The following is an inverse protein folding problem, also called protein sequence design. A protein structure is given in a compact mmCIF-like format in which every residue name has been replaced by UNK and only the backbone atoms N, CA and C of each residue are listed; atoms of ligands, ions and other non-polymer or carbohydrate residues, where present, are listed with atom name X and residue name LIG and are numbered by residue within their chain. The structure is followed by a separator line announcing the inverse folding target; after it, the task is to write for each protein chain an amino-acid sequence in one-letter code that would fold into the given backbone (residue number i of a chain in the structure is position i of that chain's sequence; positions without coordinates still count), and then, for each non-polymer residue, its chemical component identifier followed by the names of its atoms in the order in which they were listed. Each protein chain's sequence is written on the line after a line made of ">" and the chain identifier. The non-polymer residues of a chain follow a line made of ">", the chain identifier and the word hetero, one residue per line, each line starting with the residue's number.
data_IF_112428131402
#
_entry.id   IF_112428131402
#
_cell.length_a   1.000
_cell.length_b   1.000
_cell.length_c   1.000
_cell.angle_alpha   90.00
_cell.angle_beta   90.00
_cell.angle_gamma   90.00
#
_symmetry.space_group_name_H-M   'P 1'
#
loop_
_entity.id
_entity.type
_entity.pdbx_description
1 polymer ?
#
# COMPACT_ATOMS: atom_id res chain seq x y z
N UNK A 1 4.61 -27.55 10.52
CA UNK A 1 3.31 -27.38 10.86
C UNK A 1 2.51 -27.39 9.45
N UNK A 2 1.48 -27.86 8.72
CA UNK A 2 0.90 -27.41 7.71
C UNK A 2 -0.63 -26.70 7.87
N UNK A 3 -0.82 -25.69 7.12
CA UNK A 3 -1.89 -25.23 6.62
C UNK A 3 -3.01 -25.47 5.49
N UNK A 4 -4.18 -25.58 6.02
CA UNK A 4 -5.21 -25.16 4.88
C UNK A 4 -4.70 -24.06 4.00
N UNK A 5 -5.70 -23.79 3.05
CA UNK A 5 -5.82 -22.16 2.19
C UNK A 5 -6.85 -21.36 2.98
N UNK A 6 -7.73 -22.14 3.69
CA UNK A 6 -8.50 -21.63 4.41
C UNK A 6 -7.84 -20.93 5.97
N UNK A 7 -7.32 -21.60 6.55
CA UNK A 7 -6.47 -21.64 7.56
C UNK A 7 -4.98 -20.40 7.53
N UNK A 8 -4.59 -20.88 6.55
CA UNK A 8 -3.29 -19.97 5.49
C UNK A 8 -4.28 -18.03 5.83
N UNK A 9 -5.51 -18.38 5.00
CA UNK A 9 -5.81 -16.98 4.52
C UNK A 9 -6.06 -16.36 5.99
N UNK A 10 -7.04 -16.91 6.34
CA UNK A 10 -7.27 -16.38 7.98
C UNK A 10 -6.27 -15.73 8.83
N UNK A 11 -5.44 -16.38 8.38
CA UNK A 11 -4.22 -15.70 9.43
C UNK A 11 -3.46 -14.31 9.23
N UNK A 12 -3.24 -14.40 7.61
CA UNK A 12 -3.03 -13.61 6.68
C UNK A 12 -4.22 -12.44 6.52
N UNK A 13 -5.65 -12.30 6.94
CA UNK A 13 -6.32 -10.93 6.90
C UNK A 13 -6.97 -11.12 5.30
N UNK A 14 -6.54 -12.12 4.74
CA UNK A 14 -7.76 -12.14 3.38
C UNK A 14 -8.61 -13.38 2.75
N UNK A 15 -9.17 -13.12 1.76
CA UNK A 15 -10.07 -14.01 1.29
C UNK A 15 -9.48 -15.41 1.05
N UNK A 16 -9.85 -16.81 1.45
CA UNK A 16 -9.24 -17.91 0.42
C UNK A 16 -9.14 -17.75 -0.69
N UNK A 17 -10.09 -16.96 -1.67
CA UNK A 17 -9.94 -16.85 -3.27
C UNK A 17 -9.08 -16.19 -3.76
N UNK A 18 -8.39 -15.12 -2.82
CA UNK A 18 -7.16 -14.34 -2.93
C UNK A 18 -6.13 -15.56 -2.66
N UNK A 19 -5.86 -16.46 -2.07
CA UNK A 19 -4.26 -17.63 -2.17
C UNK A 19 -4.92 -18.21 -3.41
N UNK A 20 -5.53 -18.39 -4.13
CA UNK A 20 -6.15 -19.63 -5.23
C UNK A 20 -5.43 -18.61 -6.27
N UNK A 21 -5.98 -17.59 -6.37
CA UNK A 21 -5.77 -16.69 -7.33
C UNK A 21 -4.21 -16.62 -7.38
N UNK A 22 -3.54 -16.16 -6.51
CA UNK A 22 -1.96 -16.32 -6.46
C UNK A 22 -1.45 -17.15 -6.96
N UNK A 23 -1.93 -18.62 -6.50
CA UNK A 23 -1.20 -19.88 -6.95
C UNK A 23 -1.69 -19.73 -8.80
N UNK A 24 -2.63 -19.35 -8.73
CA UNK A 24 -3.04 -19.69 -10.14
C UNK A 24 -2.39 -18.58 -11.06
N UNK A 25 -1.95 -17.22 -11.08
CA UNK A 25 -1.01 -16.76 -11.48
C UNK A 25 0.38 -16.80 -11.48
N UNK A 26 0.91 -18.30 -10.46
CA UNK A 26 2.23 -18.39 -10.66
C UNK A 26 3.03 -17.98 -9.50
N UNK A 27 2.53 -17.27 -8.81
CA UNK A 27 2.85 -16.81 -7.17
C UNK A 27 3.46 -18.06 -6.07
N UNK A 28 2.68 -19.03 -6.30
CA UNK A 28 3.03 -19.85 -4.92
C UNK A 28 3.52 -21.05 -5.09
N UNK A 29 4.66 -21.05 -6.22
CA UNK A 29 5.64 -22.01 -7.05
C UNK A 29 6.27 -23.36 -5.75
N UNK A 30 6.31 -22.43 -4.25
CA UNK A 30 6.67 -23.19 -3.21
C UNK A 30 6.14 -23.85 -2.38
N UNK A 31 4.07 -23.88 -2.91
CA UNK A 31 3.48 -24.41 -2.03
C UNK A 31 2.73 -25.98 -2.79
N UNK A 32 3.23 -27.11 -1.46
CA UNK A 32 2.78 -28.21 -1.65
C UNK A 32 1.21 -28.45 -2.02
N UNK A 33 1.16 -30.34 -2.72
CA UNK A 33 -0.12 -30.35 -2.61
C UNK A 33 -0.06 -31.89 -2.78
N UNK A 34 -1.19 -32.13 -1.76
CA UNK A 34 -1.62 -33.53 -1.46
C UNK A 34 -1.71 -34.67 -2.43
N UNK A 35 -1.57 -35.84 -2.50
CA UNK A 35 -1.59 -36.47 -3.47
C UNK A 35 -3.31 -36.13 -3.92
N UNK A 36 -4.45 -35.94 -3.38
CA UNK A 36 -5.62 -35.30 -3.90
C UNK A 36 -5.73 -33.85 -4.09
N UNK A 37 -4.34 -33.07 -4.30
CA UNK A 37 -4.39 -31.95 -5.26
C UNK A 37 -5.15 -30.56 -3.95
N UNK A 38 -4.57 -30.73 -2.90
CA UNK A 38 -5.06 -30.05 -1.95
C UNK A 38 -4.06 -29.67 -1.62
N UNK A 39 -3.83 -27.93 -1.67
CA UNK A 39 -2.95 -26.74 -1.16
C UNK A 39 -2.48 -26.97 0.12
N UNK A 40 -1.02 -27.68 0.56
CA UNK A 40 -0.69 -27.30 2.28
C UNK A 40 0.53 -26.54 2.29
N UNK A 41 0.09 -25.23 3.07
CA UNK A 41 0.74 -24.23 3.18
C UNK A 41 1.74 -24.45 4.39
N UNK A 42 2.89 -24.21 4.36
CA UNK A 42 4.42 -24.26 5.41
C UNK A 42 4.56 -23.12 6.52
N UNK A 43 4.87 -23.17 7.73
CA UNK A 43 4.71 -22.07 7.97
C UNK A 43 6.00 -21.14 7.43
N UNK A 44 7.12 -21.26 7.35
CA UNK A 44 7.92 -21.13 6.15
C UNK A 44 7.45 -20.13 4.98
N UNK A 45 6.21 -20.89 4.44
CA UNK A 45 5.53 -20.41 2.92
C UNK A 45 5.30 -19.19 3.55
N UNK A 46 4.28 -18.83 5.31
CA UNK A 46 3.94 -17.93 5.80
C UNK A 46 4.06 -16.29 5.37
N UNK A 47 5.89 -16.31 5.22
CA UNK A 47 6.39 -15.23 5.32
C UNK A 47 6.64 -14.72 3.72
N UNK A 48 6.62 -15.64 2.95
CA UNK A 48 6.44 -15.34 1.57
C UNK A 48 4.94 -14.52 0.88
N UNK A 49 3.80 -15.48 1.46
CA UNK A 49 2.44 -14.82 1.59
C UNK A 49 2.37 -12.98 2.14
N UNK A 50 3.22 -12.84 3.17
CA UNK A 50 3.33 -11.78 3.92
C UNK A 50 3.81 -10.68 2.91
N UNK A 51 4.90 -11.14 2.18
CA UNK A 51 5.89 -10.12 1.31
C UNK A 51 4.80 -10.06 -0.04
N UNK A 52 4.47 -11.39 -0.73
CA UNK A 52 3.43 -11.00 -1.75
C UNK A 52 2.09 -9.90 -1.45
N UNK A 53 1.69 -9.95 -0.12
CA UNK A 53 0.69 -9.06 0.42
C UNK A 53 1.45 -7.67 0.27
N UNK A 54 2.22 -7.63 1.14
CA UNK A 54 3.22 -6.06 1.21
C UNK A 54 3.29 -5.98 -0.51
N UNK A 55 3.74 -6.61 -1.52
CA UNK A 55 4.28 -5.88 -2.59
C UNK A 55 2.92 -5.26 -3.72
N UNK A 56 2.39 -6.21 -3.20
CA UNK A 56 0.55 -5.75 -3.81
C UNK A 56 -0.20 -4.81 -3.38
N UNK A 57 0.43 -4.66 -1.77
CA UNK A 57 -0.35 -3.46 -1.68
C UNK A 57 -0.27 -2.13 -1.79
N UNK A 58 1.36 -2.27 -1.69
CA UNK A 58 2.43 -0.90 -2.33
C UNK A 58 2.40 -0.90 -4.12
N UNK A 59 1.15 -1.86 -4.48
CA UNK A 59 0.91 -1.64 -6.16
C UNK A 59 2.01 -2.03 -7.03
N UNK A 60 2.64 -3.20 -6.75
CA UNK A 60 3.55 -4.28 -7.46
C UNK A 60 2.49 -4.46 -8.20
N UNK A 61 2.49 -4.23 -10.10
CA UNK A 61 2.09 -5.41 -10.86
C UNK A 61 2.28 -7.01 -10.57
N UNK A 62 1.73 -7.98 -10.40
CA UNK A 62 1.76 -9.52 -10.17
C UNK A 62 2.63 -9.94 -11.12
N UNK A 63 2.82 -9.24 -11.94
CA UNK A 63 4.20 -9.97 -13.17
C UNK A 63 5.66 -9.29 -12.29
N UNK A 64 5.63 -8.09 -11.66
CA UNK A 64 6.80 -7.77 -10.89
C UNK A 64 6.66 -8.58 -9.65
N UNK A 65 5.70 -9.06 -9.44
CA UNK A 65 6.01 -10.24 -7.98
C UNK A 65 6.40 -11.73 -8.37
N UNK A 66 5.57 -11.90 -9.65
CA UNK A 66 6.02 -13.63 -9.92
C UNK A 66 7.53 -13.47 -10.25
N UNK A 67 7.97 -12.20 -10.67
CA UNK A 67 9.20 -12.08 -11.69
C UNK A 67 10.49 -12.11 -10.27
N UNK A 68 10.06 -11.74 -9.41
CA UNK A 68 10.70 -11.66 -7.87
C UNK A 68 10.85 -13.03 -7.00
N UNK A 69 9.33 -13.44 -7.01
CA UNK A 69 9.64 -15.08 -7.00
C UNK A 69 10.37 -15.96 -7.49
N UNK A 70 10.57 -15.75 -9.19
CA UNK A 70 11.03 -16.49 -10.11
C UNK A 70 12.55 -16.55 -9.54
N UNK A 71 13.27 -15.31 -9.43
CA UNK A 71 14.56 -15.17 -9.18
C UNK A 71 14.81 -15.55 -7.64
N UNK A 72 14.23 -15.23 -6.49
CA UNK A 72 14.08 -16.35 -5.72
C UNK A 72 14.57 -17.85 -6.25
N UNK A 73 13.51 -18.20 -6.25
CA UNK A 73 13.62 -20.34 -7.50
C UNK A 73 14.92 -20.36 -7.67
N UNK A 74 15.65 -19.31 -8.54
CA UNK A 74 17.15 -19.35 -8.80
C UNK A 74 18.25 -19.24 -7.98
N UNK A 75 18.12 -18.86 -6.43
CA UNK A 75 19.13 -18.79 -5.65
C UNK A 75 19.95 -17.44 -6.30
N UNK A 76 21.27 -17.84 -5.39
CA UNK A 76 21.95 -16.62 -4.96
C UNK A 76 22.75 -16.09 -6.18
N UNK A 77 22.29 -16.33 -7.28
CA UNK A 77 23.01 -15.62 -8.59
C UNK A 77 22.09 -14.60 -8.71
N UNK A 78 21.02 -14.45 -8.04
CA UNK A 78 19.89 -13.24 -8.63
C UNK A 78 19.80 -12.58 -7.10
N UNK A 79 20.30 -12.42 -6.05
CA UNK A 79 20.45 -11.52 -5.01
C UNK A 79 20.35 -10.41 -5.63
N UNK A 80 21.65 -9.72 -6.90
CA UNK A 80 21.49 -8.62 -6.89
C UNK A 80 20.10 -8.14 -8.09
N UNK A 81 19.77 -8.58 -8.36
CA UNK A 81 18.02 -8.25 -9.33
C UNK A 81 16.94 -8.68 -7.91
N UNK A 82 17.24 -8.94 -7.02
CA UNK A 82 16.18 -9.13 -6.09
C UNK A 82 16.70 -8.07 -5.72
N UNK A 83 17.45 -7.47 -5.07
CA UNK A 83 18.20 -6.37 -4.56
C UNK A 83 17.26 -4.65 -5.20
N UNK A 84 17.08 -4.56 -6.61
CA UNK A 84 17.20 -4.21 -7.41
C UNK A 84 15.58 -3.79 -7.58
N UNK A 85 14.98 -5.10 -7.81
CA UNK A 85 13.45 -4.78 -7.61
C UNK A 85 12.62 -4.22 -6.11
N UNK A 86 13.12 -4.84 -5.40
CA UNK A 86 12.37 -4.59 -3.80
C UNK A 86 13.24 -2.96 -3.69
N UNK A 87 14.62 -2.25 -4.09
CA UNK A 87 15.01 -1.02 -3.85
C UNK A 87 14.05 0.04 -4.92
N UNK A 88 13.56 -0.60 -6.02
CA UNK A 88 12.93 0.05 -7.06
C UNK A 88 11.04 0.31 -6.17
N UNK A 89 10.72 -0.89 -5.84
CA UNK A 89 9.77 -0.39 -5.22
C UNK A 89 9.39 0.37 -3.58
N UNK A 90 10.47 0.36 -2.91
CA UNK A 90 11.20 1.05 -1.62
C UNK A 90 10.57 2.47 -2.13
N UNK A 91 11.70 2.73 -3.41
CA UNK A 91 11.54 4.55 -3.41
C UNK A 91 9.99 4.87 -4.45
N UNK A 92 9.25 3.99 -4.96
CA UNK A 92 7.63 3.75 -5.49
C UNK A 92 6.33 4.19 -4.01
N UNK A 93 7.14 2.99 -2.85
CA UNK A 93 6.40 3.52 -1.79
C UNK A 93 6.99 4.72 -1.19
N UNK A 94 7.95 5.46 -1.22
CA UNK A 94 8.38 7.00 -0.89
C UNK A 94 7.82 8.21 -1.73
N UNK A 95 7.34 7.92 -2.46
CA UNK A 95 6.86 8.59 -3.36
C UNK A 95 5.11 8.53 -3.22
N UNK A 96 4.56 7.44 -2.81
CA UNK A 96 3.08 7.66 -2.65
C UNK A 96 3.20 8.12 -1.32
N UNK A 97 4.25 7.76 -0.12
CA UNK A 97 3.94 8.40 1.07
C UNK A 97 3.98 10.10 1.20
N UNK A 98 4.88 10.52 0.37
CA UNK A 98 4.90 11.66 -0.05
C UNK A 98 3.43 12.34 -0.63
N UNK A 99 3.03 12.00 -1.60
CA UNK A 99 1.84 12.08 -1.86
C UNK A 99 0.72 12.14 -0.70
N UNK A 100 0.74 11.41 -0.21
CA UNK A 100 -0.25 11.16 1.01
C UNK A 100 -0.29 12.17 1.77
N UNK A 101 1.28 12.46 2.25
CA UNK A 101 1.47 14.12 2.82
C UNK A 101 0.88 15.16 1.85
N UNK A 102 1.51 15.16 0.92
CA UNK A 102 0.76 16.78 0.59
C UNK A 102 -0.96 16.08 0.59
N UNK A 103 -1.55 15.42 -0.01
CA UNK A 103 -3.09 15.08 0.37
C UNK A 103 -3.29 15.52 1.86
N UNK A 104 -2.74 14.93 2.72
CA UNK A 104 -3.22 15.18 3.85
C UNK A 104 -3.32 17.06 4.49
N UNK A 105 -2.44 17.18 4.28
CA UNK A 105 -2.12 18.90 4.26
C UNK A 105 -3.44 19.18 3.74
N UNK A 106 -3.71 19.55 2.57
CA UNK A 106 -4.87 19.79 2.07
C UNK A 106 -6.19 19.77 2.65
N UNK A 107 -6.48 18.58 3.11
CA UNK A 107 -7.42 17.97 4.04
C UNK A 107 -7.59 18.64 6.04
N UNK A 108 -6.23 19.06 6.38
CA UNK A 108 -5.94 19.77 7.13
C UNK A 108 -6.49 21.38 7.16
N UNK A 109 -6.15 21.43 6.16
CA UNK A 109 -6.61 22.97 5.87
C UNK A 109 -7.93 22.94 5.60
N UNK A 110 -8.85 22.06 5.06
CA UNK A 110 -10.19 22.34 5.19
C UNK A 110 -10.63 21.75 6.59
N UNK A 111 -10.47 21.09 6.96
CA UNK A 111 -10.41 20.89 8.62
C UNK A 111 -10.25 22.17 9.60
N UNK A 112 -9.28 22.69 9.27
CA UNK A 112 -9.11 24.22 10.17
C UNK A 112 -10.15 25.12 9.60
N UNK A 113 -10.54 25.17 8.43
CA UNK A 113 -11.62 26.05 7.22
C UNK A 113 -12.69 25.66 7.93
N UNK A 114 -13.33 24.33 7.71
CA UNK A 114 -14.74 24.08 8.45
C UNK A 114 -14.96 24.47 10.19
N UNK A 115 -13.55 23.86 10.89
CA UNK A 115 -13.57 24.60 12.18
C UNK A 115 -14.22 26.06 12.62
N UNK A 116 -13.53 26.57 11.70
CA UNK A 116 -13.35 28.65 11.85
C UNK A 116 -14.89 29.01 11.37
N UNK A 117 -15.66 28.39 10.17
CA UNK A 117 -16.52 28.94 10.36
C UNK A 117 -18.04 27.80 11.20
N UNK A 118 -17.48 27.01 11.50
CA UNK A 118 -18.74 26.26 12.29
C UNK A 118 -18.48 27.55 13.94
N UNK A 119 -17.16 27.98 14.08
CA UNK A 119 -17.35 28.48 15.01
C UNK A 119 -18.14 29.94 15.02
N UNK A 120 -18.16 30.60 13.49
CA UNK A 120 -18.32 31.97 13.03
C UNK A 120 -20.27 31.37 12.81
N UNK A 121 -20.54 30.60 12.77
CA UNK A 121 -22.02 29.88 12.12
C UNK A 121 -22.03 30.08 10.75
N UNK A 122 -21.29 30.67 9.57
CA UNK A 122 -21.07 30.64 8.62
C UNK A 122 -19.39 30.29 7.61
N UNK A 123 -19.81 30.01 6.85
CA UNK A 123 -18.30 30.41 5.73
C UNK A 123 -17.96 31.44 5.10
N UNK A 124 -19.00 32.48 5.11
CA UNK A 124 -18.76 33.56 4.89
C UNK A 124 -17.22 34.45 5.47
N UNK A 125 -17.28 34.14 6.37
CA UNK A 125 -15.91 34.34 7.86
C UNK A 125 -14.73 34.73 7.09
N UNK A 126 -14.47 33.22 6.11
CA UNK A 126 -13.45 33.07 5.35
C UNK A 126 -13.21 33.72 4.52
N UNK A 127 -14.48 34.59 3.55
CA UNK A 127 -13.68 35.36 2.33
C UNK A 127 -12.81 36.50 2.64
N UNK A 128 -13.19 37.31 3.89
CA UNK A 128 -12.14 38.05 4.35
C UNK A 128 -11.25 37.84 5.85
N UNK A 129 -11.37 36.55 5.82
CA UNK A 129 -10.67 36.19 7.20
C UNK A 129 -8.99 36.63 6.90
N UNK A 130 -8.49 37.23 8.33
CA UNK A 130 -7.40 37.91 8.44
C UNK A 130 -6.14 36.96 7.98
N UNK A 131 -5.31 37.23 6.93
CA UNK A 131 -4.03 36.26 6.83
C UNK A 131 -2.97 36.16 7.66
N UNK A 132 -2.48 36.77 8.57
CA UNK A 132 -1.96 36.95 9.80
C UNK A 132 -2.49 35.37 10.51
N UNK A 133 -3.73 35.71 10.67
CA UNK A 133 -4.39 34.55 11.29
C UNK A 133 -4.87 33.47 11.01
N UNK A 134 -4.34 33.11 10.05
CA UNK A 134 -4.31 31.99 9.33
C UNK A 134 -3.13 31.39 9.99
N UNK A 135 -3.24 29.74 10.31
CA UNK A 135 -1.98 29.53 10.65
C UNK A 135 -0.32 29.39 9.47
N UNK A 136 0.76 29.37 9.65
CA UNK A 136 1.46 29.39 8.70
C UNK A 136 1.56 28.44 7.78
N UNK A 137 1.18 26.95 7.66
CA UNK A 137 1.02 25.72 7.21
C UNK A 137 0.21 25.96 6.18
N UNK A 138 -0.85 26.57 6.63
CA UNK A 138 -2.12 26.71 5.34
C UNK A 138 -2.05 27.99 4.89
N UNK A 139 -1.03 28.68 4.96
CA UNK A 139 -0.91 30.12 4.08
C UNK A 139 -1.00 29.58 2.23
N UNK A 140 -0.42 28.86 1.78
CA UNK A 140 -0.07 28.32 0.85
C UNK A 140 -1.46 27.98 0.07
N UNK A 141 -2.41 27.39 0.48
CA UNK A 141 -3.72 27.35 0.43
C UNK A 141 -4.63 28.35 -0.20
N UNK A 142 -4.39 29.55 0.91
CA UNK A 142 -5.51 30.75 0.30
C UNK A 142 -4.65 31.56 -1.04
N UNK A 143 -3.88 31.41 -1.49
CA UNK A 143 -3.16 32.28 -1.90
C UNK A 143 -3.24 31.38 -3.60
N UNK A 144 -3.57 30.36 -3.80
CA UNK A 144 -4.61 29.88 -4.83
C UNK A 144 -5.88 29.95 -4.88
N UNK A 145 -6.20 31.20 -4.87
CA UNK A 145 -7.64 31.36 -5.16
C UNK A 145 -7.56 32.08 -6.60
N UNK A 146 -8.20 31.31 -7.21
CA UNK A 146 -8.56 30.89 -8.71
C UNK A 146 -7.98 32.15 -9.57
N UNK A 147 -7.04 31.93 -10.11
CA UNK A 147 -6.63 32.51 -11.51
C UNK A 147 -7.52 31.74 -12.76
N UNK A 148 -8.33 32.60 -12.91
CA UNK A 148 -9.32 32.27 -14.14
C UNK A 148 -8.41 32.20 -15.14
#
# INVERSE_FOLDING_TARGET
>A
MFYTVGEAAKMLGVASSTLRYYDKEGLLPFVERTEGGIRMFKETDMDWLKLIECLKATGMPIKGIKKFIECTREGDSTIGERLEILAAQRESVKTQISELERHLKMIDYKVWYYETAQKAGTTTVMDNYPEEEIPEQFREFRAKKYSN
#
